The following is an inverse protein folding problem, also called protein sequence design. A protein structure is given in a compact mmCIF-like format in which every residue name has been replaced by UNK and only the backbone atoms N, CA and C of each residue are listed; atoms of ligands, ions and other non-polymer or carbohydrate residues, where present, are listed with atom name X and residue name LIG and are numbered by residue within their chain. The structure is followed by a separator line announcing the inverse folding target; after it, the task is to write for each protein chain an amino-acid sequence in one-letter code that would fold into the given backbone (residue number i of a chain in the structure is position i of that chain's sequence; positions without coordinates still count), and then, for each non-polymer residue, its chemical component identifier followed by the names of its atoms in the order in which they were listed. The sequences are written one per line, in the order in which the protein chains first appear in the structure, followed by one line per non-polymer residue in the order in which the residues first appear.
data_IF_772445044107
#
_entry.id   IF_772445044107
#
_cell.length_a   1.000
_cell.length_b   1.000
_cell.length_c   1.000
_cell.angle_alpha   90.00
_cell.angle_beta   90.00
_cell.angle_gamma   90.00
#
_symmetry.space_group_name_H-M   'P 1'
#
loop_
_entity.id
_entity.type
_entity.pdbx_description
1 polymer ?
#
# COMPACT_ATOMS: atom_id res chain seq x y z
N UNK A 1 -38.16 -21.09 -8.54
CA UNK A 1 -38.43 -19.69 -8.94
C UNK A 1 -37.80 -19.73 -7.21
N UNK A 2 -36.54 -19.07 -7.12
CA UNK A 2 -35.80 -19.17 -6.05
C UNK A 2 -35.14 -17.69 -5.98
N UNK A 3 -34.97 -17.02 -5.24
CA UNK A 3 -34.99 -15.55 -4.63
C UNK A 3 -33.29 -15.87 -4.41
N UNK A 4 -32.67 -15.16 -5.22
CA UNK A 4 -31.19 -14.63 -4.73
C UNK A 4 -31.46 -13.72 -3.93
N UNK A 5 -31.53 -13.73 -2.98
CA UNK A 5 -30.49 -12.62 -1.64
C UNK A 5 -29.56 -12.22 -1.88
N UNK A 6 -29.09 -10.79 -2.75
CA UNK A 6 -28.28 -10.55 -2.95
C UNK A 6 -27.52 -9.61 -1.41
N UNK A 7 -27.44 -9.92 -0.77
CA UNK A 7 -26.40 -8.92 0.49
C UNK A 7 -25.32 -8.80 0.07
N UNK A 8 -25.37 -7.62 -0.45
CA UNK A 8 -24.27 -6.55 -0.48
C UNK A 8 -23.53 -6.35 0.53
N UNK A 9 -22.71 -6.96 0.71
CA UNK A 9 -22.08 -6.50 2.39
C UNK A 9 -21.69 -5.80 2.34
N UNK A 10 -21.89 -4.53 3.41
CA UNK A 10 -21.54 -3.56 4.44
C UNK A 10 -20.26 -3.94 4.28
N UNK A 11 -18.93 -2.76 3.95
CA UNK A 11 -18.01 -2.80 4.71
C UNK A 11 -17.91 -2.16 5.71
N UNK A 12 -17.97 -3.15 6.88
CA UNK A 12 -18.12 -2.54 8.12
C UNK A 12 -16.29 -2.09 8.57
N UNK A 13 -16.12 -0.71 8.90
CA UNK A 13 -15.17 -0.39 9.12
C UNK A 13 -15.36 -1.20 11.18
N UNK A 14 -14.33 -2.06 10.88
CA UNK A 14 -14.36 -2.24 12.33
C UNK A 14 -13.89 -1.46 13.22
N UNK A 15 -14.18 -1.58 14.49
CA UNK A 15 -14.18 -0.62 16.11
C UNK A 15 -12.58 -0.59 16.11
N UNK A 16 -12.19 0.23 16.18
CA UNK A 16 -10.66 0.02 17.25
C UNK A 16 -10.23 -1.18 17.99
N UNK A 17 -11.70 -1.60 18.88
CA UNK A 17 -11.43 -2.23 19.76
C UNK A 17 -11.20 -3.35 19.39
N UNK A 18 -11.98 -4.31 18.37
CA UNK A 18 -12.14 -4.93 17.63
C UNK A 18 -10.43 -5.21 17.12
N UNK A 19 -9.63 -4.73 16.37
CA UNK A 19 -8.43 -4.45 16.03
C UNK A 19 -7.40 -4.85 17.26
N UNK A 20 -7.46 -4.38 18.66
CA UNK A 20 -6.70 -4.22 20.01
C UNK A 20 -7.07 -5.89 20.47
N UNK A 21 -7.97 -6.34 20.34
CA UNK A 21 -8.69 -7.87 20.12
C UNK A 21 -7.30 -9.01 19.77
N UNK A 22 -7.86 -8.40 18.18
CA UNK A 22 -6.66 -9.32 17.33
C UNK A 22 -5.30 -9.07 17.59
N UNK A 23 -4.66 -7.90 18.18
CA UNK A 23 -3.18 -7.81 18.18
C UNK A 23 -2.96 -8.40 19.60
N UNK A 24 -3.31 -8.95 20.23
CA UNK A 24 -3.56 -9.38 21.72
C UNK A 24 -3.61 -10.59 21.36
N UNK A 25 -4.54 -11.49 20.87
CA UNK A 25 -4.40 -12.89 20.25
C UNK A 25 -3.17 -13.13 19.45
N UNK A 26 -3.20 -12.15 18.49
CA UNK A 26 -1.67 -12.81 17.62
C UNK A 26 -0.18 -12.92 18.49
N UNK A 27 0.22 -11.82 19.52
CA UNK A 27 0.85 -11.66 20.22
C UNK A 27 0.85 -13.15 21.03
N UNK A 28 -0.44 -13.92 21.52
CA UNK A 28 -0.17 -14.78 21.79
C UNK A 28 -0.12 -16.47 21.21
N UNK A 29 0.22 -16.18 19.85
CA UNK A 29 -0.18 -16.98 18.70
C UNK A 29 -1.14 -17.80 18.77
N UNK A 30 -2.81 -17.05 18.71
CA UNK A 30 -3.49 -17.61 18.78
C UNK A 30 -3.97 -17.29 17.17
N UNK A 31 -3.88 -18.60 16.65
CA UNK A 31 -4.34 -19.12 14.89
C UNK A 31 -5.72 -18.53 14.38
N UNK A 32 -6.35 -18.26 14.92
CA UNK A 32 -8.04 -17.82 15.46
C UNK A 32 -7.75 -15.85 15.01
N UNK A 33 -7.05 -15.48 15.53
CA UNK A 33 -6.95 -14.03 15.47
C UNK A 33 -6.12 -13.55 14.28
N UNK A 34 -5.32 -15.01 13.59
CA UNK A 34 -4.75 -14.47 12.22
C UNK A 34 -5.62 -14.70 11.41
N UNK A 35 -6.55 -15.87 11.73
CA UNK A 35 -7.81 -15.85 10.10
C UNK A 35 -8.41 -14.60 10.58
N UNK A 36 -8.90 -13.98 11.91
CA UNK A 36 -10.11 -12.61 11.74
C UNK A 36 -9.35 -11.81 11.35
N UNK A 37 -7.91 -11.08 11.61
CA UNK A 37 -6.84 -10.45 10.91
C UNK A 37 -6.84 -10.36 9.13
N UNK A 38 -6.71 -11.46 8.57
CA UNK A 38 -7.16 -12.46 7.41
C UNK A 38 -8.13 -11.36 6.62
N UNK A 39 -9.23 -12.39 7.76
CA UNK A 39 -11.00 -11.60 6.62
C UNK A 39 -11.18 -10.40 6.72
N UNK A 40 -10.58 -10.00 7.65
CA UNK A 40 -11.60 -8.39 7.74
C UNK A 40 -10.32 -7.12 6.58
N UNK A 41 -9.18 -7.60 6.38
CA UNK A 41 -7.72 -6.66 5.76
C UNK A 41 -7.66 -7.37 4.25
N UNK A 42 -7.84 -8.64 4.17
CA UNK A 42 -7.56 -9.47 2.81
C UNK A 42 -7.74 -8.56 1.73
N UNK A 43 -8.96 -7.77 1.60
CA UNK A 43 -9.32 -7.31 0.11
C UNK A 43 -8.54 -6.10 0.05
N UNK A 44 -7.89 -5.06 1.58
CA UNK A 44 -6.98 -3.90 0.91
C UNK A 44 -5.64 -4.41 0.73
N UNK A 45 -5.55 -5.48 1.16
CA UNK A 45 -4.12 -6.08 1.42
C UNK A 45 -3.71 -6.86 -0.15
N UNK A 46 -4.80 -7.10 -1.12
CA UNK A 46 -4.92 -7.85 -2.23
C UNK A 46 -4.78 -6.76 -2.87
N UNK A 47 -5.69 -5.63 -2.68
CA UNK A 47 -5.92 -4.94 -3.54
C UNK A 47 -4.81 -3.61 -3.71
N UNK A 48 -3.90 -3.84 -2.71
CA UNK A 48 -2.75 -2.88 -2.60
C UNK A 48 -1.78 -3.40 -3.30
N UNK A 49 -0.99 -4.86 -3.14
CA UNK A 49 -0.56 -6.05 -3.34
C UNK A 49 -1.09 -5.77 -5.38
N UNK A 50 -1.85 -6.11 -5.60
CA UNK A 50 -2.59 -6.62 -6.92
C UNK A 50 -1.69 -4.96 -7.85
N UNK A 51 -2.71 -3.81 -7.19
CA UNK A 51 -2.31 -2.60 -7.44
C UNK A 51 -0.64 -2.16 -8.27
N UNK A 52 0.24 -2.94 -7.02
CA UNK A 52 1.68 -2.32 -7.59
C UNK A 52 2.47 -3.36 -8.73
N UNK A 53 2.13 -4.37 -8.31
CA UNK A 53 2.49 -5.56 -9.37
C UNK A 53 1.73 -5.87 -10.63
N UNK A 54 0.67 -5.88 -10.63
CA UNK A 54 -0.31 -5.62 -11.68
C UNK A 54 -0.72 -7.31 -12.10
N UNK A 55 0.05 -8.17 -11.40
CA UNK A 55 -0.47 -9.44 -12.02
C UNK A 55 -1.10 -10.10 -10.33
N UNK A 56 -1.66 -11.28 -10.50
CA UNK A 56 -2.98 -11.93 -9.73
C UNK A 56 -1.49 -12.83 -9.45
N UNK A 57 -0.98 -13.40 -9.88
CA UNK A 57 -0.43 -14.41 -9.11
C UNK A 57 0.87 -13.95 -8.09
N UNK A 58 1.64 -12.97 -8.61
CA UNK A 58 2.43 -12.45 -7.78
C UNK A 58 1.39 -11.69 -6.21
N UNK A 59 0.37 -11.05 -6.93
CA UNK A 59 0.05 -10.37 -5.57
C UNK A 59 -1.14 -11.33 -4.71
N UNK A 60 -1.15 -12.60 -5.20
CA UNK A 60 -1.68 -13.80 -4.22
C UNK A 60 -0.13 -13.76 -3.22
N UNK A 61 0.63 -14.20 -3.61
CA UNK A 61 1.97 -14.62 -3.35
C UNK A 61 2.67 -13.54 -1.91
N UNK A 62 2.33 -12.61 -2.40
CA UNK A 62 2.29 -11.30 -1.33
C UNK A 62 1.93 -11.03 -0.41
N UNK A 63 0.26 -11.50 -0.64
CA UNK A 63 -0.70 -11.20 0.24
C UNK A 63 0.08 -12.88 1.66
N UNK A 64 0.08 -13.86 1.18
CA UNK A 64 0.54 -15.13 1.57
C UNK A 64 2.06 -14.61 2.27
N UNK A 65 2.74 -14.21 1.80
CA UNK A 65 4.42 -13.53 2.48
C UNK A 65 3.78 -12.23 3.68
N UNK A 66 2.72 -11.60 3.46
CA UNK A 66 2.57 -10.37 3.94
C UNK A 66 2.24 -11.02 5.82
N UNK A 67 0.84 -11.94 5.50
CA UNK A 67 0.25 -12.51 6.62
C UNK A 67 1.69 -13.32 7.27
N UNK A 68 2.17 -14.13 6.43
CA UNK A 68 3.12 -15.19 7.13
C UNK A 68 4.73 -13.96 7.94
N UNK A 69 4.64 -12.77 7.55
CA UNK A 69 5.72 -12.16 8.41
C UNK A 69 4.48 -11.32 9.16
N UNK A 70 3.56 -10.66 8.93
CA UNK A 70 3.13 -10.08 10.18
C UNK A 70 2.63 -11.13 11.73
N UNK A 71 2.35 -12.73 10.73
CA UNK A 71 2.19 -13.68 12.42
C UNK A 71 3.70 -13.41 12.81
N UNK A 72 5.06 -13.95 12.32
CA UNK A 72 6.41 -13.92 12.86
C UNK A 72 6.48 -12.81 13.51
N UNK A 73 6.56 -11.82 13.04
CA UNK A 73 6.66 -10.23 13.74
C UNK A 73 5.75 -9.39 13.79
N UNK A 74 4.84 -9.90 14.58
CA UNK A 74 3.43 -9.21 15.44
C UNK A 74 4.78 -8.18 16.48
N UNK A 75 5.52 -9.10 17.40
CA UNK A 75 6.14 -8.83 18.66
C UNK A 75 6.87 -7.21 17.97
N UNK A 76 7.27 -7.18 16.95
CA UNK A 76 7.71 -5.62 16.53
C UNK A 76 6.93 -4.55 16.10
N UNK A 77 5.23 -4.93 16.31
CA UNK A 77 4.51 -4.20 16.00
C UNK A 77 4.00 -3.24 17.12
N UNK A 78 4.49 -2.28 16.89
CA UNK A 78 3.79 -0.80 18.00
C UNK A 78 2.68 0.04 17.96
N UNK A 79 1.58 0.11 18.98
CA UNK A 79 0.27 0.44 18.30
C UNK A 79 0.79 2.11 18.56
N UNK A 80 1.10 2.72 19.83
CA UNK A 80 1.71 4.02 19.44
C UNK A 80 2.62 4.56 17.66
N UNK A 81 2.67 3.78 17.03
CA UNK A 81 3.13 4.12 15.44
C UNK A 81 2.29 4.31 14.83
N UNK A 82 0.98 3.57 14.97
CA UNK A 82 -0.25 3.76 14.33
C UNK A 82 -0.79 2.57 14.44
N UNK A 83 -1.95 2.70 13.68
CA UNK A 83 -2.81 1.21 13.26
C UNK A 83 -2.01 -0.15 12.72
N UNK A 84 -2.48 -1.54 13.13
CA UNK A 84 -2.13 -2.28 12.64
C UNK A 84 -2.38 -2.21 10.96
N UNK A 85 -3.43 -1.87 10.88
CA UNK A 85 -3.74 -1.64 9.71
C UNK A 85 -2.45 -1.23 8.29
N UNK A 86 -2.06 -0.26 9.07
CA UNK A 86 -0.91 0.60 8.47
C UNK A 86 0.25 -0.17 8.42
N UNK A 87 0.65 -0.96 9.30
CA UNK A 87 1.83 -1.58 9.37
C UNK A 87 1.46 -2.95 9.00
N UNK A 88 0.47 -3.66 8.59
CA UNK A 88 0.25 -4.50 7.07
C UNK A 88 0.74 -4.36 5.84
N UNK A 89 0.04 -2.82 6.08
CA UNK A 89 0.37 -2.28 4.52
C UNK A 89 1.49 -1.96 4.00
N UNK A 90 2.43 -1.16 5.16
CA UNK A 90 4.00 -1.30 4.70
C UNK A 90 4.87 -2.49 4.30
N UNK A 91 4.11 -3.87 5.42
CA UNK A 91 4.74 -5.16 5.01
C UNK A 91 4.45 -5.77 3.66
N UNK A 92 3.30 -5.56 3.21
CA UNK A 92 2.42 -5.78 1.55
C UNK A 92 3.37 -4.68 0.58
N UNK A 93 3.57 -3.89 0.78
CA UNK A 93 4.30 -3.08 0.10
C UNK A 93 5.65 -3.28 -0.56
N UNK A 94 6.29 -3.17 1.01
CA UNK A 94 7.65 -3.90 0.94
C UNK A 94 7.92 -4.94 0.12
N UNK A 95 7.14 -5.98 0.40
CA UNK A 95 7.26 -7.23 -0.21
C UNK A 95 6.65 -6.98 -1.92
N UNK A 96 6.03 -6.40 -2.08
CA UNK A 96 5.13 -5.93 -3.83
C UNK A 96 6.45 -5.30 -4.14
N UNK A 97 7.01 -4.29 -3.91
CA UNK A 97 8.00 -3.64 -4.09
C UNK A 97 9.31 -4.43 -4.75
N UNK A 98 9.94 -5.79 -3.47
CA UNK A 98 10.78 -6.64 -3.66
C UNK A 98 10.91 -7.59 -4.85
N UNK A 99 9.42 -7.95 -4.96
CA UNK A 99 9.23 -8.18 -5.85
C UNK A 99 9.09 -8.02 -7.41
N UNK A 100 9.07 -7.00 -7.63
CA UNK A 100 9.23 -6.49 -8.95
C UNK A 100 10.89 -6.25 -9.20
N UNK A 101 11.33 -5.64 -7.93
CA UNK A 101 12.95 -5.92 -8.32
C UNK A 101 13.27 -6.96 -8.98
N UNK A 102 12.84 -7.77 -8.01
CA UNK A 102 13.56 -9.06 -8.69
C UNK A 102 13.38 -9.77 -10.25
N UNK A 103 11.73 -9.49 -10.31
CA UNK A 103 11.34 -10.16 -11.50
C UNK A 103 12.14 -8.82 -12.86
N UNK A 104 12.31 -7.62 -12.79
CA UNK A 104 13.26 -7.13 -13.21
C UNK A 104 14.31 -7.17 -13.36
N UNK A 105 15.38 -7.42 -12.35
CA UNK A 105 16.41 -8.14 -12.86
C UNK A 105 16.86 -9.75 -13.20
N UNK A 106 15.51 -10.64 -13.11
CA UNK A 106 15.57 -11.78 -14.00
C UNK A 106 15.46 -11.45 -15.47
N UNK A 107 14.42 -10.60 -15.55
CA UNK A 107 14.41 -10.00 -17.23
C UNK A 107 15.78 -9.21 -17.62
N UNK A 108 16.64 -8.82 -16.56
CA UNK A 108 17.73 -8.08 -17.15
C UNK A 108 19.07 -8.86 -17.49
N UNK A 109 18.80 -10.29 -17.23
CA UNK A 109 19.32 -11.53 -17.70
C UNK A 109 19.25 -12.95 -18.68
N UNK A 110 17.60 -12.18 -18.76
CA UNK A 110 16.97 -12.71 -20.03
C UNK A 110 17.25 -12.54 -21.20
N UNK A 111 17.04 -11.30 -21.96
CA UNK A 111 17.68 -10.32 -22.96
C UNK A 111 17.66 -8.77 -22.78
N UNK A 112 18.35 -8.24 -23.26
CA UNK A 112 18.59 -6.46 -23.20
C UNK A 112 17.96 -5.68 -23.80
N UNK A 113 17.01 -6.10 -24.73
CA UNK A 113 16.38 -5.46 -25.90
C UNK A 113 14.78 -5.78 -25.78
N UNK A 114 14.47 -6.05 -24.82
CA UNK A 114 12.72 -6.20 -24.88
C UNK A 114 12.32 -5.13 -23.56
N UNK A 115 12.66 -4.58 -22.93
CA UNK A 115 12.19 -3.89 -22.04
C UNK A 115 12.24 -1.99 -22.11
N UNK A 116 11.89 -1.62 -22.94
CA UNK A 116 11.76 -0.28 -23.47
C UNK A 116 10.45 -0.15 -23.96
N UNK A 117 9.58 -1.48 -24.37
CA UNK A 117 8.34 -1.22 -24.50
C UNK A 117 7.04 -1.41 -23.95
N UNK A 118 6.99 -1.30 -22.74
CA UNK A 118 5.70 -1.87 -21.99
C UNK A 118 5.91 -0.60 -21.28
N UNK A 119 6.33 0.53 -20.50
CA UNK A 119 6.68 1.86 -19.75
C UNK A 119 5.49 2.47 -19.79
N UNK A 120 4.60 2.47 -21.06
CA UNK A 120 3.77 3.29 -21.84
C UNK A 120 2.43 3.71 -21.43
N UNK A 121 1.45 2.78 -20.90
CA UNK A 121 0.24 2.44 -20.90
C UNK A 121 0.04 2.12 -18.94
N UNK A 122 0.82 2.48 -18.12
CA UNK A 122 0.18 2.44 -17.06
C UNK A 122 -0.64 3.58 -16.50
N UNK A 123 -2.08 3.56 -16.37
CA UNK A 123 -3.04 4.67 -15.57
C UNK A 123 -1.65 5.48 -14.97
N UNK A 124 -2.35 6.89 -14.88
CA UNK A 124 -1.73 7.97 -14.23
C UNK A 124 -1.36 7.57 -12.56
N UNK A 125 -0.05 7.72 -12.07
CA UNK A 125 0.41 7.38 -10.66
C UNK A 125 -0.75 7.63 -10.04
N UNK A 126 -1.47 8.82 -10.10
CA UNK A 126 -2.62 9.71 -9.55
C UNK A 126 -4.45 8.62 -9.49
N UNK A 127 -4.28 7.91 -10.37
CA UNK A 127 -5.08 6.83 -10.79
C UNK A 127 -5.20 6.20 -9.63
N UNK A 128 -3.95 5.76 -9.92
CA UNK A 128 -3.91 4.58 -8.55
C UNK A 128 -3.49 4.56 -6.89
N UNK A 129 -3.64 6.11 -6.64
CA UNK A 129 -4.25 6.75 -5.51
C UNK A 129 -5.55 6.84 -5.22
N UNK A 130 -6.16 7.30 -6.17
CA UNK A 130 -7.51 7.23 -5.96
C UNK A 130 -8.58 6.24 -6.15
N UNK A 131 -7.69 5.31 -6.40
CA UNK A 131 -8.39 3.27 -6.50
C UNK A 131 -8.57 2.66 -4.99
N UNK A 132 -7.40 3.26 -4.45
CA UNK A 132 -7.60 2.87 -3.01
C UNK A 132 -8.34 3.77 -1.89
N UNK A 133 -9.41 4.08 -2.37
CA UNK A 133 -9.53 5.19 -1.42
C UNK A 133 -11.07 5.94 -1.82
N UNK A 134 -11.91 4.73 -1.43
CA UNK A 134 -12.94 5.39 -1.20
C UNK A 134 -13.27 6.01 0.23
N UNK A 135 -12.89 6.07 0.77
CA UNK A 135 -12.46 6.99 1.72
C UNK A 135 -12.47 8.58 1.42
N UNK A 136 -13.33 9.46 1.47
CA UNK A 136 -13.43 10.60 1.63
C UNK A 136 -12.29 11.64 1.45
N UNK A 137 -11.65 11.17 2.90
CA UNK A 137 -10.80 11.70 3.61
C UNK A 137 -9.22 11.94 2.54
N UNK A 138 -8.94 10.67 2.52
CA UNK A 138 -7.69 10.30 2.20
C UNK A 138 -7.50 11.37 0.25
N UNK A 139 -8.56 11.33 -0.65
CA UNK A 139 -9.39 12.12 -1.96
C UNK A 139 -9.23 13.59 -1.33
N UNK A 140 -9.85 14.01 -0.51
CA UNK A 140 -9.91 15.17 -0.12
C UNK A 140 -8.40 15.97 0.01
N UNK A 141 -7.42 15.61 0.51
CA UNK A 141 -6.38 15.73 0.69
C UNK A 141 -5.45 15.92 0.15
N UNK A 142 -5.32 14.27 -0.75
CA UNK A 142 -4.48 14.02 -2.29
C UNK A 142 -4.90 15.60 -3.33
N UNK A 143 -6.34 16.02 -2.92
CA UNK A 143 -6.38 17.27 -4.01
C UNK A 143 -5.58 18.30 -3.71
N UNK A 144 -5.35 18.54 -2.01
CA UNK A 144 -4.43 19.40 -1.90
C UNK A 144 -3.27 19.34 -2.70
N UNK A 145 -2.52 18.15 -2.52
CA UNK A 145 -1.05 18.04 -3.39
C UNK A 145 -1.54 18.92 -4.84
N UNK A 146 -0.02 19.74 -4.84
CA UNK A 146 0.47 19.80 -6.43
C UNK A 146 0.82 18.34 -7.32
N UNK A 147 0.34 19.15 -8.72
CA UNK A 147 0.95 17.68 -9.63
C UNK A 147 1.98 16.72 -8.95
N UNK A 148 3.18 18.03 -9.09
CA UNK A 148 4.66 17.21 -9.16
C UNK A 148 4.37 16.64 -7.85
N UNK A 149 3.90 17.29 -6.53
CA UNK A 149 3.94 16.40 -5.51
C UNK A 149 3.40 15.30 -5.24
N UNK A 150 1.97 14.99 -5.89
CA UNK A 150 1.74 13.88 -6.30
C UNK A 150 2.64 12.97 -6.86
N UNK A 151 3.09 13.33 -7.99
CA UNK A 151 4.07 12.61 -9.18
C UNK A 151 4.94 11.60 -8.39
N UNK A 152 5.80 12.93 -7.39
CA UNK A 152 7.20 12.15 -7.20
C UNK A 152 6.63 11.29 -5.37
N UNK A 153 5.24 11.14 -4.90
CA UNK A 153 4.89 10.21 -3.82
C UNK A 153 4.60 9.40 -4.42
N UNK A 154 3.92 9.38 -6.07
CA UNK A 154 3.31 8.09 -6.47
C UNK A 154 4.09 7.07 -6.70
N UNK A 155 5.41 7.71 -7.51
CA UNK A 155 6.91 7.20 -7.73
C UNK A 155 7.50 6.63 -6.85
N UNK A 156 7.52 7.49 -5.66
CA UNK A 156 8.66 6.52 -3.92
C UNK A 156 7.65 5.53 -3.76
N UNK A 157 6.50 5.56 -3.69
CA UNK A 157 5.41 5.09 -3.09
C UNK A 157 4.70 4.07 -4.00
N UNK A 158 4.55 3.92 -5.16
CA UNK A 158 3.98 2.70 -5.82
C UNK A 158 5.14 2.05 -6.78
N UNK A 159 6.11 2.54 -7.21
CA UNK A 159 7.06 2.39 -8.15
C UNK A 159 8.29 2.01 -7.09
N UNK A 160 8.35 1.97 -5.83
CA UNK A 160 9.71 2.00 -5.10
C UNK A 160 10.69 2.55 -5.28
N UNK A 161 10.39 3.75 -6.35
CA UNK A 161 11.84 4.20 -6.53
C UNK A 161 12.85 5.12 -5.68
N UNK A 162 14.05 5.15 -5.31
CA UNK A 162 14.22 6.07 -4.59
C UNK A 162 14.49 7.36 -4.91
N UNK A 163 15.01 8.18 -3.48
CA UNK A 163 14.82 9.54 -4.07
C UNK A 163 16.33 9.79 -5.63
N UNK A 164 16.98 9.19 -5.47
CA UNK A 164 18.11 9.51 -6.90
C UNK A 164 17.86 9.01 -7.78
N UNK A 165 17.32 7.84 -8.20
CA UNK A 165 16.56 7.12 -8.87
C UNK A 165 15.13 8.21 -9.94
N UNK A 166 14.32 9.01 -8.68
CA UNK A 166 12.93 9.93 -9.41
C UNK A 166 13.94 11.05 -9.36
N UNK A 167 15.09 11.32 -9.12
CA UNK A 167 15.86 12.45 -9.75
C UNK A 167 16.80 12.01 -10.85
N UNK A 168 16.97 11.42 -11.07
CA UNK A 168 17.42 10.70 -12.84
C UNK A 168 16.57 11.02 -13.20
N UNK A 169 15.26 10.35 -12.97
CA UNK A 169 14.35 10.25 -14.25
C UNK A 169 13.38 11.13 -14.64
N UNK A 170 13.34 12.48 -13.17
CA UNK A 170 12.66 13.28 -13.83
C UNK A 170 13.61 14.17 -14.01
N UNK A 171 14.54 14.35 -14.11
CA UNK A 171 16.12 15.14 -14.16
C UNK A 171 16.14 16.66 -13.56
N UNK A 172 15.44 16.34 -12.19
CA UNK A 172 15.35 17.29 -11.01
C UNK A 172 16.59 16.70 -10.16
N UNK A 173 16.84 18.27 -9.41
CA UNK A 173 18.13 18.05 -8.34
C UNK A 173 17.54 17.44 -7.48
N UNK A 174 18.41 16.22 -6.28
CA UNK A 174 17.75 15.56 -5.71
C UNK A 174 17.57 16.27 -4.15
N UNK A 175 18.14 17.12 -3.86
CA UNK A 175 17.76 17.70 -2.81
C UNK A 175 15.84 18.63 -2.64
N UNK A 176 15.74 18.75 -4.42
CA UNK A 176 14.47 19.40 -4.55
C UNK A 176 13.20 17.79 -4.61
N UNK A 177 13.48 16.61 -4.87
CA UNK A 177 13.15 15.28 -4.89
C UNK A 177 12.79 15.43 -3.06
N UNK A 178 13.44 15.11 -2.62
CA UNK A 178 13.58 15.07 -1.28
C UNK A 178 12.53 15.89 -0.56
N UNK A 179 12.60 17.19 -0.73
CA UNK A 179 11.88 18.16 0.08
C UNK A 179 10.86 18.27 -0.06
N UNK A 180 10.27 18.25 -1.91
CA UNK A 180 8.86 18.16 -2.16
C UNK A 180 7.98 16.98 -1.47
N UNK A 181 8.59 15.59 -1.92
CA UNK A 181 8.26 14.31 -1.22
C UNK A 181 8.20 14.97 0.39
N UNK A 182 9.18 15.24 1.59
CA UNK A 182 9.03 15.66 2.75
C UNK A 182 7.54 16.67 2.50
N UNK A 183 7.69 17.81 1.70
CA UNK A 183 6.38 18.64 2.48
C UNK A 183 4.88 17.93 1.89
N UNK A 184 4.65 17.10 0.92
CA UNK A 184 3.56 16.37 0.61
C UNK A 184 3.36 15.63 1.41
N UNK A 185 4.11 14.41 1.99
CA UNK A 185 3.67 13.66 3.96
C UNK A 185 3.59 14.67 4.74
N UNK A 186 4.20 15.83 4.69
CA UNK A 186 4.06 16.63 5.79
C UNK A 186 2.46 17.47 5.74
N UNK A 187 2.06 17.34 4.43
CA UNK A 187 0.46 18.16 4.51
C UNK A 187 -0.28 17.13 4.83
N UNK A 188 -0.17 15.64 4.04
CA UNK A 188 -1.01 14.25 4.02
C UNK A 188 -1.44 14.28 5.46
N UNK A 189 -0.09 14.24 6.34
CA UNK A 189 -0.18 13.77 7.90
C UNK A 189 -1.10 15.03 8.92
N UNK A 190 -0.79 16.35 8.01
CA UNK A 190 -1.92 17.55 8.97
C UNK A 190 -3.36 17.01 8.40
N UNK A 191 -3.54 16.69 7.44
CA UNK A 191 -4.85 16.42 6.99
C UNK A 191 -5.24 15.74 7.11
N UNK A 192 -4.84 13.93 7.42
CA UNK A 192 -5.45 12.88 7.94
C UNK A 192 -5.39 13.24 9.75
N UNK A 193 -4.68 14.03 10.31
CA UNK A 193 -4.39 14.17 12.10
C UNK A 193 -5.35 15.39 12.27
N UNK A 194 -6.55 15.69 11.62
CA UNK A 194 -7.67 16.52 11.76
C UNK A 194 -8.87 15.45 11.61
N UNK A 195 -8.39 14.88 10.72
CA UNK A 195 -10.32 14.13 10.41
C UNK A 195 -10.63 12.82 11.23
N UNK A 196 -8.97 12.44 12.12
CA UNK A 196 -9.62 11.71 13.84
C UNK A 196 -10.00 12.17 14.77
N UNK A 197 -10.53 13.61 14.37
CA UNK A 197 -10.42 14.55 16.06
C UNK A 197 -12.37 15.53 15.92
N UNK A 198 -12.62 14.97 14.81
CA UNK A 198 -14.44 15.23 15.12
C UNK A 198 -14.68 13.64 14.73
#
# INVERSE_FOLDING_TARGET
MILLNSTLTEQTVLPTDQFFSIVQGLVERNEQSLADLYDCTLAKVYGLALKITRRHDLAEEIVEDTYMQAWQEISKFDSARGPVMAWLMVICRSRAIDALRRLDLAELHAEPESLITELGKVGSPLDILLLLERESTIQITMAQLNALERQLLALAFFKGFTHDEIASQMKMPLGTVKSTIKRAQDKLKIALTKTEGE
#
